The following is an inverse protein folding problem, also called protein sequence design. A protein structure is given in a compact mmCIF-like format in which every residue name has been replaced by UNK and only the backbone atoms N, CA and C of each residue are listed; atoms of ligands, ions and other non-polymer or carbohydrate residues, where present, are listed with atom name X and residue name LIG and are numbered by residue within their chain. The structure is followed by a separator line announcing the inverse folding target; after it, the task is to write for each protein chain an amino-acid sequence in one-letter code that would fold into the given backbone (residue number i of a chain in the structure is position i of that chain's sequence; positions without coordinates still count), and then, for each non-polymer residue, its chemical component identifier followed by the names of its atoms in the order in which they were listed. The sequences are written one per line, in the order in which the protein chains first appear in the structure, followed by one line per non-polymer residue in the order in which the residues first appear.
data_IF_446797063999
#
_entry.id   IF_446797063999
#
_cell.length_a   1.000
_cell.length_b   1.000
_cell.length_c   1.000
_cell.angle_alpha   90.00
_cell.angle_beta   90.00
_cell.angle_gamma   90.00
#
_symmetry.space_group_name_H-M   'P 1'
#
loop_
_entity.id
_entity.type
_entity.pdbx_description
1 polymer ?
#
# COMPACT_ATOMS: atom_id res chain seq x y z
N UNK A 1 -28.84 -28.11 -4.93
CA UNK A 1 -27.83 -28.07 -6.25
C UNK A 1 -26.63 -27.80 -5.77
N UNK A 2 -25.63 -29.03 -6.44
CA UNK A 2 -24.05 -28.47 -5.83
C UNK A 2 -23.62 -27.44 -6.99
N UNK A 3 -23.21 -26.35 -6.23
CA UNK A 3 -22.10 -25.07 -7.48
C UNK A 3 -21.11 -25.57 -7.19
N UNK A 4 -20.78 -25.68 -8.46
CA UNK A 4 -19.29 -25.80 -8.99
C UNK A 4 -18.07 -24.22 -8.98
N UNK A 5 -18.99 -23.50 -9.20
CA UNK A 5 -18.43 -22.10 -9.18
C UNK A 5 -18.50 -20.73 -7.52
N UNK A 6 -18.20 -20.78 -6.87
CA UNK A 6 -18.34 -19.55 -5.97
C UNK A 6 -17.80 -18.73 -6.26
N UNK A 7 -18.36 -17.44 -6.58
CA UNK A 7 -18.15 -16.03 -6.54
C UNK A 7 -17.89 -15.01 -4.86
N UNK A 8 -17.02 -14.61 -4.09
CA UNK A 8 -17.15 -14.19 -2.99
C UNK A 8 -17.04 -12.34 -2.98
N UNK A 9 -17.60 -11.88 -2.96
CA UNK A 9 -18.09 -10.74 -3.40
C UNK A 9 -17.05 -9.60 -2.23
N UNK A 10 -16.87 -9.53 -0.75
CA UNK A 10 -15.96 -9.25 0.20
C UNK A 10 -14.67 -9.74 0.64
N UNK A 11 -13.86 -9.74 -0.71
CA UNK A 11 -12.22 -10.35 -0.56
C UNK A 11 -11.74 -9.48 -0.18
N UNK A 12 -12.20 -8.32 0.42
CA UNK A 12 -11.37 -7.54 0.67
C UNK A 12 -11.55 -7.38 2.30
N UNK A 13 -12.65 -8.29 3.23
CA UNK A 13 -12.17 -8.56 4.40
C UNK A 13 -11.31 -9.17 5.10
N UNK A 14 -10.91 -8.47 6.02
CA UNK A 14 -9.52 -9.33 6.33
C UNK A 14 -9.61 -10.29 7.16
N UNK A 15 -9.87 -11.15 6.87
CA UNK A 15 -10.08 -12.05 7.63
C UNK A 15 -8.21 -12.76 8.16
N UNK A 16 -7.46 -12.62 7.28
CA UNK A 16 -6.03 -13.26 6.42
C UNK A 16 -4.90 -12.56 7.58
N UNK A 17 -5.06 -11.42 8.16
CA UNK A 17 -4.05 -10.95 9.52
C UNK A 17 -4.24 -11.32 10.63
N UNK A 18 -5.52 -12.07 10.86
CA UNK A 18 -6.29 -12.09 13.01
C UNK A 18 -5.23 -13.19 13.32
N UNK A 19 -3.93 -13.22 13.99
CA UNK A 19 -3.25 -14.19 14.89
C UNK A 19 -2.69 -15.36 13.80
N UNK A 20 -2.56 -15.19 12.80
CA UNK A 20 -1.64 -16.24 11.85
C UNK A 20 -0.26 -16.59 12.44
N UNK A 21 0.61 -17.24 12.66
CA UNK A 21 1.81 -17.63 12.94
C UNK A 21 2.59 -16.89 12.01
N UNK A 22 4.08 -16.27 12.55
CA UNK A 22 4.64 -15.54 11.86
C UNK A 22 5.42 -16.02 10.64
N UNK A 23 5.43 -17.20 10.49
CA UNK A 23 6.05 -18.04 9.38
C UNK A 23 5.38 -18.22 8.36
N UNK A 24 3.80 -18.36 8.70
CA UNK A 24 2.72 -18.48 7.46
C UNK A 24 2.60 -16.74 6.92
N UNK A 25 2.64 -15.49 7.55
CA UNK A 25 3.08 -13.95 7.13
C UNK A 25 4.02 -14.47 6.15
N UNK A 26 5.09 -14.91 6.55
CA UNK A 26 6.90 -14.43 6.03
C UNK A 26 6.50 -15.32 4.83
N UNK A 27 5.79 -16.63 4.76
CA UNK A 27 5.60 -17.52 3.72
C UNK A 27 4.79 -16.67 2.69
N UNK A 28 3.53 -16.38 2.90
CA UNK A 28 2.81 -15.40 2.55
C UNK A 28 3.58 -14.15 1.23
N UNK A 29 4.40 -13.33 2.12
CA UNK A 29 4.88 -12.33 1.88
C UNK A 29 5.84 -13.17 0.52
N UNK A 30 6.67 -13.93 0.45
CA UNK A 30 7.50 -14.49 -0.39
C UNK A 30 6.84 -15.12 -1.40
N UNK A 31 5.90 -15.71 -1.47
CA UNK A 31 5.00 -16.09 -2.47
C UNK A 31 4.23 -14.84 -3.54
N UNK A 32 4.07 -13.73 -2.56
CA UNK A 32 3.51 -13.15 -3.50
C UNK A 32 4.41 -11.80 -3.91
N UNK A 33 5.65 -11.87 -3.20
CA UNK A 33 6.96 -11.20 -3.95
C UNK A 33 7.38 -11.75 -5.22
N UNK A 34 7.66 -13.19 -5.23
CA UNK A 34 7.68 -13.43 -6.60
C UNK A 34 6.69 -14.11 -7.49
N UNK A 35 5.39 -14.19 -6.74
CA UNK A 35 4.28 -14.18 -8.29
C UNK A 35 3.63 -13.04 -8.70
N UNK A 36 3.69 -11.88 -7.88
CA UNK A 36 3.22 -10.48 -7.91
C UNK A 36 4.56 -9.78 -9.07
N UNK A 37 4.47 -10.07 -10.41
CA UNK A 37 5.28 -9.48 -11.08
C UNK A 37 4.36 -8.43 -12.26
N UNK A 38 5.02 -7.02 -12.16
CA UNK A 38 5.10 -6.55 -13.27
C UNK A 38 5.01 -6.77 -14.79
N UNK A 39 4.54 -6.17 -15.58
CA UNK A 39 4.10 -6.56 -17.14
C UNK A 39 6.23 -6.32 -17.57
N UNK A 40 6.64 -7.56 -18.82
CA UNK A 40 7.87 -7.23 -19.19
C UNK A 40 8.16 -5.62 -19.11
N UNK A 41 7.04 -4.86 -19.75
CA UNK A 41 7.23 -3.52 -20.65
C UNK A 41 7.43 -2.92 -19.16
N UNK A 42 6.69 -2.72 -18.56
CA UNK A 42 6.94 -1.85 -17.41
C UNK A 42 8.30 -2.56 -16.12
N UNK A 43 8.93 -3.78 -16.19
CA UNK A 43 9.98 -4.03 -16.07
C UNK A 43 11.20 -3.45 -16.81
N UNK A 44 10.78 -3.29 -17.89
CA UNK A 44 11.90 -2.96 -18.53
C UNK A 44 11.93 -1.27 -18.58
N UNK A 45 11.42 -0.76 -18.91
CA UNK A 45 11.12 0.53 -18.46
C UNK A 45 12.10 1.21 -16.81
N UNK A 46 11.52 0.39 -16.12
CA UNK A 46 11.74 0.63 -14.75
C UNK A 46 12.97 0.21 -14.57
N UNK A 47 13.98 -0.53 -15.26
CA UNK A 47 15.29 -0.86 -15.06
C UNK A 47 15.86 -0.06 -16.39
N UNK A 48 15.40 0.79 -16.97
CA UNK A 48 16.27 1.57 -18.19
C UNK A 48 16.47 2.66 -17.10
N UNK A 49 15.38 3.58 -16.30
CA UNK A 49 15.39 4.44 -15.56
C UNK A 49 16.29 4.42 -14.35
N UNK A 50 16.29 3.29 -13.88
CA UNK A 50 17.28 3.10 -12.79
C UNK A 50 18.73 2.94 -13.48
N UNK A 51 18.68 2.66 -14.60
CA UNK A 51 20.40 2.47 -15.42
C UNK A 51 20.59 4.12 -14.96
N UNK A 52 19.99 4.54 -15.78
CA UNK A 52 20.15 5.79 -16.15
C UNK A 52 20.24 6.74 -15.04
N UNK A 53 20.26 6.77 -13.70
CA UNK A 53 20.17 7.23 -12.44
C UNK A 53 21.71 6.73 -11.90
N UNK A 54 21.69 5.51 -12.26
CA UNK A 54 23.32 4.27 -11.80
C UNK A 54 24.43 5.19 -12.22
N UNK A 55 24.39 5.91 -13.45
CA UNK A 55 25.59 6.07 -14.50
C UNK A 55 25.97 7.89 -13.72
N UNK A 56 24.49 8.36 -13.38
CA UNK A 56 24.78 9.70 -12.95
C UNK A 56 25.33 9.42 -11.17
N UNK A 57 26.01 8.73 -10.82
CA UNK A 57 26.44 8.45 -9.29
C UNK A 57 25.08 7.82 -8.59
N UNK A 58 25.65 7.78 -7.35
CA UNK A 58 24.50 6.81 -6.49
C UNK A 58 23.60 8.19 -5.79
N UNK A 59 22.51 7.45 -6.04
CA UNK A 59 20.61 8.22 -5.79
C UNK A 59 20.17 7.79 -4.29
N UNK A 60 19.38 8.56 -3.92
CA UNK A 60 18.50 7.90 -2.70
C UNK A 60 17.40 7.84 -3.87
N UNK A 61 16.39 6.92 -3.13
CA UNK A 61 14.88 6.61 -3.32
C UNK A 61 13.90 7.18 -2.17
N UNK A 62 13.36 8.16 -2.34
CA UNK A 62 12.00 8.22 -1.41
C UNK A 62 10.48 7.95 -2.09
N UNK A 63 9.67 7.43 -1.69
CA UNK A 63 8.69 7.26 -1.87
C UNK A 63 7.76 7.87 -0.97
N UNK A 64 6.96 8.97 -1.09
CA UNK A 64 6.44 10.13 -0.37
C UNK A 64 4.74 9.84 -0.54
N UNK A 65 3.78 9.16 0.57
CA UNK A 65 2.75 8.89 0.33
C UNK A 65 1.84 10.00 1.32
N UNK A 66 1.69 11.02 0.65
CA UNK A 66 0.98 12.48 1.22
C UNK A 66 -0.72 12.44 1.08
N UNK A 67 -1.37 11.44 0.63
CA UNK A 67 -2.66 12.05 0.55
C UNK A 67 -3.47 12.59 1.47
N UNK A 68 -4.85 12.69 1.64
CA UNK A 68 -5.09 13.00 3.05
C UNK A 68 -5.20 12.13 3.63
N UNK A 69 -6.12 11.16 3.41
CA UNK A 69 -6.92 9.98 3.92
C UNK A 69 -5.45 9.56 4.91
N UNK A 70 -4.34 9.34 4.29
CA UNK A 70 -2.70 8.96 4.95
C UNK A 70 -2.31 10.01 6.14
N UNK A 71 -2.46 11.44 5.76
CA UNK A 71 -2.28 12.31 6.67
C UNK A 71 -3.48 12.38 7.76
N UNK A 72 -4.60 12.33 7.85
CA UNK A 72 -5.40 12.13 8.69
C UNK A 72 -5.35 10.71 9.32
N UNK A 73 -4.86 9.87 8.89
CA UNK A 73 -4.85 8.46 9.70
C UNK A 73 -3.33 8.26 10.26
N UNK A 74 -2.15 9.26 9.85
CA UNK A 74 -0.78 9.77 10.54
C UNK A 74 -1.17 10.05 12.09
N UNK A 75 -2.02 11.17 12.27
CA UNK A 75 -2.17 12.03 13.21
C UNK A 75 -1.07 13.40 12.97
N UNK A 76 -0.43 13.12 12.47
CA UNK A 76 0.43 14.35 11.94
C UNK A 76 -0.26 15.98 11.27
N UNK A 77 -0.34 16.77 12.17
CA UNK A 77 -0.27 18.30 11.20
C UNK A 77 0.86 19.23 11.43
N UNK A 78 1.76 18.56 11.03
CA UNK A 78 3.33 19.38 11.08
C UNK A 78 2.92 20.16 9.50
N UNK A 79 2.94 21.05 9.83
CA UNK A 79 3.20 22.23 8.26
C UNK A 79 1.46 22.68 8.24
N UNK A 80 0.19 22.06 8.91
CA UNK A 80 -0.87 22.79 8.49
C UNK A 80 -1.37 23.68 9.58
N UNK A 81 -2.12 24.74 8.69
CA UNK A 81 -3.28 25.81 9.16
C UNK A 81 -4.15 25.21 10.27
N UNK A 82 -4.76 25.75 11.40
CA UNK A 82 -6.20 25.37 11.92
C UNK A 82 -6.87 25.07 10.99
N UNK A 83 -7.55 25.54 9.50
CA UNK A 83 -8.77 24.67 8.95
C UNK A 83 -8.04 23.46 8.29
N UNK A 84 -6.92 23.31 7.63
CA UNK A 84 -6.40 21.80 7.41
C UNK A 84 -6.36 20.50 8.63
N UNK A 85 -6.18 21.64 9.59
CA UNK A 85 -6.51 20.42 11.34
C UNK A 85 -7.47 20.02 11.51
N UNK A 86 -8.68 20.96 10.94
CA UNK A 86 -10.12 20.44 11.53
C UNK A 86 -10.31 19.81 10.00
N UNK A 87 -9.67 19.91 8.95
CA UNK A 87 -10.63 19.10 7.95
C UNK A 87 -9.98 17.67 7.79
N UNK A 88 -8.37 17.17 8.20
CA UNK A 88 -7.88 15.89 8.64
C UNK A 88 -8.38 15.65 10.18
N UNK A 89 -9.22 16.33 10.36
CA UNK A 89 -9.40 15.95 11.78
C UNK A 89 -10.97 14.95 11.67
N UNK A 90 -12.15 15.98 10.93
CA UNK A 90 -12.99 15.47 10.55
C UNK A 90 -12.76 14.08 9.11
N UNK A 91 -12.14 14.09 8.59
CA UNK A 91 -11.21 13.01 7.77
C UNK A 91 -11.59 11.69 8.88
N UNK A 92 -10.29 11.54 9.35
CA UNK A 92 -10.38 10.92 10.36
C UNK A 92 -11.44 10.32 11.25
N UNK A 93 -12.49 11.01 11.68
CA UNK A 93 -13.32 10.58 12.37
C UNK A 93 -14.70 10.35 11.46
N UNK A 94 -14.08 10.30 10.53
CA UNK A 94 -15.49 10.20 8.88
C UNK A 94 -15.58 8.98 8.79
N UNK A 95 -14.69 7.71 8.91
CA UNK A 95 -14.25 6.69 8.69
C UNK A 95 -14.55 5.81 9.84
N UNK A 96 -15.57 5.19 11.14
CA UNK A 96 -15.50 3.89 12.00
C UNK A 96 -14.64 3.16 11.81
N UNK A 97 -14.40 2.56 11.15
CA UNK A 97 -13.71 1.37 10.17
C UNK A 97 -12.57 1.46 10.01
N UNK A 98 -11.83 2.29 10.02
CA UNK A 98 -10.04 2.35 9.86
C UNK A 98 -10.00 2.44 11.51
#
# INVERSE_FOLDING_TARGET
KKHKVLHLNKTDSRLANNGLPVEVQKLRCRVNFNGLKFTPQIEELGRRVVNILREKGPFLVLHLRYEMDMLAFSGCSHGCNTEEEQELTRMRYAYPWW
#
